data_IF_623029510233
#
_entry.id   IF_623029510233
#
_cell.length_a   1.000
_cell.length_b   1.000
_cell.length_c   1.000
_cell.angle_alpha   90.00
_cell.angle_beta   90.00
_cell.angle_gamma   90.00
#
_symmetry.space_group_name_H-M   'P 1'
#
loop_
_entity.id
_entity.type
_entity.pdbx_description
1 polymer ?
#
# COMPACT_ATOMS: atom_id res chain seq x y z
N UNK A 1 -8.96 -27.93 31.81
CA UNK A 1 -9.31 -26.67 31.98
C UNK A 1 -8.38 -25.24 31.02
N UNK A 2 -8.47 -25.90 29.58
CA UNK A 2 -7.90 -25.18 28.44
C UNK A 2 -8.79 -24.33 27.75
N UNK A 3 -9.10 -22.70 27.61
CA UNK A 3 -9.85 -22.03 27.36
C UNK A 3 -8.95 -21.63 25.87
N UNK A 4 -10.03 -22.47 24.99
CA UNK A 4 -10.40 -22.52 23.71
C UNK A 4 -10.54 -21.13 22.87
N UNK A 5 -9.89 -20.21 23.00
CA UNK A 5 -10.04 -18.87 21.89
C UNK A 5 -9.85 -19.15 20.65
N UNK A 6 -11.26 -18.95 20.58
CA UNK A 6 -11.96 -18.82 18.54
C UNK A 6 -11.36 -17.09 18.72
N UNK A 7 -10.92 -17.37 17.44
CA UNK A 7 -10.60 -16.24 16.63
C UNK A 7 -10.95 -16.24 15.47
N UNK A 8 -12.00 -15.98 14.56
CA UNK A 8 -12.37 -16.26 13.39
C UNK A 8 -12.12 -14.95 12.85
N UNK A 9 -11.12 -15.12 12.16
CA UNK A 9 -10.78 -13.40 11.10
C UNK A 9 -9.78 -14.16 10.27
N UNK A 10 -10.48 -14.68 9.04
CA UNK A 10 -10.20 -15.06 7.96
C UNK A 10 -9.28 -14.12 7.64
N UNK A 11 -8.13 -15.28 7.87
CA UNK A 11 -6.61 -14.81 6.69
C UNK A 11 -6.84 -14.91 5.45
N UNK A 12 -6.57 -13.47 5.06
CA UNK A 12 -6.80 -13.05 3.64
C UNK A 12 -5.96 -14.20 3.07
N UNK A 13 -6.37 -15.04 1.75
CA UNK A 13 -5.57 -15.62 0.44
C UNK A 13 -5.03 -14.61 -0.44
N UNK A 14 -4.01 -14.42 0.01
CA UNK A 14 -2.94 -13.27 -0.69
C UNK A 14 -2.80 -13.85 -2.53
N UNK A 15 -4.06 -14.58 -2.87
CA UNK A 15 -3.68 -15.82 -3.75
C UNK A 15 -3.19 -15.28 -5.51
N UNK A 16 -3.75 -13.76 -5.32
CA UNK A 16 -3.75 -12.88 -7.05
C UNK A 16 -2.62 -12.23 -7.22
N UNK A 17 -1.68 -12.07 -6.06
CA UNK A 17 -0.60 -11.13 -5.99
C UNK A 17 0.45 -12.07 -6.56
N UNK A 18 0.80 -11.90 -7.71
CA UNK A 18 2.07 -12.35 -8.70
C UNK A 18 3.16 -11.90 -7.89
N UNK A 19 3.55 -12.76 -6.39
CA UNK A 19 5.58 -12.55 -5.84
C UNK A 19 6.01 -12.11 -7.28
N UNK A 20 6.89 -11.58 -7.58
CA UNK A 20 7.91 -11.19 -8.36
C UNK A 20 8.87 -9.83 -8.04
N UNK A 21 10.47 -10.21 -8.27
CA UNK A 21 11.10 -9.29 -7.68
C UNK A 21 11.33 -8.64 -6.25
N UNK A 22 12.40 -9.18 -5.46
CA UNK A 22 12.43 -8.49 -3.88
C UNK A 22 12.65 -6.70 -4.29
N UNK A 23 12.54 -6.31 -3.37
CA UNK A 23 12.30 -4.47 -3.26
C UNK A 23 13.56 -4.32 -3.63
N UNK A 24 13.90 -3.11 -4.72
CA UNK A 24 15.19 -2.87 -5.72
C UNK A 24 16.02 -2.35 -4.75
N UNK A 25 15.61 -1.65 -3.43
CA UNK A 25 17.18 -1.32 -2.55
C UNK A 25 16.86 -1.31 -1.43
N UNK A 26 18.08 -0.86 -0.49
CA UNK A 26 17.30 -0.52 1.17
C UNK A 26 16.47 0.07 1.37
N UNK A 27 16.72 1.75 0.47
CA UNK A 27 16.37 2.78 0.70
C UNK A 27 14.42 2.47 0.51
N UNK A 28 14.15 2.01 -0.59
CA UNK A 28 12.71 1.88 -0.95
C UNK A 28 11.92 0.82 -0.02
N UNK A 29 12.91 -0.21 0.68
CA UNK A 29 12.17 -1.03 1.87
C UNK A 29 12.30 -0.35 3.14
N UNK A 30 12.95 0.48 3.39
CA UNK A 30 13.03 1.69 4.34
C UNK A 30 11.79 2.81 4.64
N UNK A 31 11.55 2.96 2.99
CA UNK A 31 10.18 3.55 2.75
C UNK A 31 8.98 3.13 3.13
N UNK A 32 9.41 2.09 2.92
CA UNK A 32 7.55 1.57 2.78
C UNK A 32 7.48 1.15 3.98
N UNK A 33 8.36 0.47 4.84
CA UNK A 33 8.34 0.55 6.61
C UNK A 33 8.32 1.48 7.29
N UNK A 34 8.23 2.13 6.69
CA UNK A 34 8.41 3.98 7.36
C UNK A 34 6.64 3.94 7.13
N UNK A 35 6.39 4.20 5.97
CA UNK A 35 4.80 4.34 5.85
C UNK A 35 4.05 3.67 6.01
N UNK A 36 4.46 2.00 6.48
CA UNK A 36 3.47 0.99 6.71
C UNK A 36 3.03 1.74 8.47
N UNK A 37 4.36 1.60 9.01
CA UNK A 37 4.16 1.94 10.54
C UNK A 37 3.19 3.32 10.72
N UNK A 38 3.57 4.33 9.53
CA UNK A 38 2.79 5.68 9.65
C UNK A 38 0.70 5.13 10.30
N UNK A 39 0.96 4.31 8.54
CA UNK A 39 -0.65 4.15 8.92
C UNK A 39 -1.29 3.32 8.81
N UNK A 40 -0.02 2.00 9.78
CA UNK A 40 -0.72 1.19 10.20
C UNK A 40 -1.35 1.85 12.14
N UNK A 41 -0.43 3.09 12.46
CA UNK A 41 -0.89 4.02 13.57
C UNK A 41 -1.92 4.34 13.18
N UNK A 42 -1.99 4.95 12.45
CA UNK A 42 -3.21 6.02 11.80
C UNK A 42 -4.42 5.46 11.62
N UNK A 43 -4.60 4.26 11.07
CA UNK A 43 -5.49 3.14 10.77
C UNK A 43 -6.31 2.36 11.38
N UNK A 44 -5.13 1.39 11.74
CA UNK A 44 -5.29 0.32 12.57
C UNK A 44 -6.06 -0.93 12.11
N UNK A 45 -7.26 -1.28 12.29
CA UNK A 45 -8.09 -2.29 11.38
C UNK A 45 -8.13 -1.84 10.49
N UNK A 46 -8.65 -0.47 9.92
CA UNK A 46 -9.17 -0.28 8.64
C UNK A 46 -7.94 -0.29 7.69
N UNK A 47 -6.78 -0.16 8.27
CA UNK A 47 -5.50 -0.65 6.91
C UNK A 47 -5.38 -2.31 6.60
N UNK A 48 -5.88 -2.64 5.08
CA UNK A 48 -6.02 -3.76 4.96
C UNK A 48 -5.11 -4.19 3.94
N UNK A 49 -4.23 -3.60 3.63
CA UNK A 49 -2.90 -3.78 2.59
C UNK A 49 -2.42 -2.59 2.41
N UNK A 50 -1.03 -2.46 1.62
CA UNK A 50 0.06 -1.52 0.99
C UNK A 50 0.44 -2.30 0.04
N UNK A 51 0.62 -1.70 -1.44
CA UNK A 51 1.16 -2.44 -2.27
C UNK A 51 1.89 -1.19 -3.03
N UNK A 52 3.20 -1.32 -3.32
CA UNK A 52 4.13 -0.58 -4.59
C UNK A 52 3.74 -1.11 -5.66
N UNK A 53 3.11 0.16 -6.44
CA UNK A 53 3.01 -0.21 -7.87
C UNK A 53 3.73 0.69 -8.75
N UNK A 54 3.70 1.18 -9.80
CA UNK A 54 4.28 1.78 -11.05
C UNK A 54 5.86 1.33 -11.37
N UNK A 55 6.73 2.22 -11.74
CA UNK A 55 7.74 2.36 -12.38
C UNK A 55 8.73 1.34 -11.64
N UNK A 56 8.94 1.82 -10.20
CA UNK A 56 9.39 0.41 -9.16
C UNK A 56 9.26 -1.12 -8.97
N UNK A 57 7.69 -0.93 -9.29
CA UNK A 57 7.03 -2.01 -9.07
C UNK A 57 7.71 -3.15 -10.14
N UNK A 58 7.85 -2.52 -11.54
CA UNK A 58 8.69 -3.12 -12.65
C UNK A 58 9.57 -3.29 -12.93
N UNK A 59 10.59 -2.20 -12.12
CA UNK A 59 12.29 -2.40 -12.37
C UNK A 59 12.52 -1.33 -13.16
N UNK A 60 11.93 -0.80 -13.55
CA UNK A 60 11.74 0.32 -14.79
C UNK A 60 11.57 1.99 -14.57
N UNK A 61 12.33 2.10 -13.30
CA UNK A 61 12.18 3.41 -12.47
C UNK A 61 13.57 4.04 -12.85
N UNK A 62 13.58 5.54 -13.14
CA UNK A 62 14.48 6.04 -13.29
C UNK A 62 14.98 7.51 -12.25
N UNK A 63 15.92 7.95 -12.28
CA UNK A 63 15.85 9.18 -11.29
C UNK A 63 15.13 9.66 -10.99
N UNK A 64 14.22 10.56 -11.70
CA UNK A 64 13.00 11.31 -11.36
C UNK A 64 11.83 10.60 -11.15
N UNK A 65 11.83 9.42 -11.05
CA UNK A 65 10.61 8.41 -10.51
C UNK A 65 10.05 8.22 -9.24
N UNK A 66 8.26 8.68 -9.39
CA UNK A 66 7.81 8.69 -8.09
C UNK A 66 7.69 7.38 -7.66
N UNK A 67 7.81 6.92 -6.41
CA UNK A 67 6.87 5.71 -5.50
C UNK A 67 5.94 5.68 -5.46
N UNK A 68 5.41 5.26 -6.04
CA UNK A 68 3.76 4.67 -6.70
C UNK A 68 3.16 3.89 -5.23
N UNK A 69 2.19 4.19 -4.51
CA UNK A 69 1.73 3.24 -3.27
C UNK A 69 0.74 3.24 -3.27
N UNK A 70 -0.57 2.19 -3.41
CA UNK A 70 -1.76 2.11 -3.15
C UNK A 70 -2.07 1.58 -2.13
N UNK A 71 -2.83 2.31 -0.95
CA UNK A 71 -3.28 1.56 -0.19
C UNK A 71 -4.98 1.36 -0.01
N UNK A 72 -4.93 -0.13 0.81
CA UNK A 72 -6.59 -0.51 0.49
C UNK A 72 -6.90 -0.43 1.79
N UNK A 73 -7.75 0.41 2.08
CA UNK A 73 -8.37 1.01 3.36
C UNK A 73 -9.94 -0.06 3.41
N UNK A 74 -10.20 -0.05 4.92
CA UNK A 74 -11.93 -0.57 4.31
C UNK A 74 -12.87 -0.06 4.03
N UNK A 75 -12.87 1.32 4.66
CA UNK A 75 -13.66 1.88 3.46
C UNK A 75 -13.14 3.60 4.30
N UNK A 76 -13.51 4.36 3.11
CA UNK A 76 -13.53 5.88 3.11
C UNK A 76 -14.31 6.75 2.90
N UNK A 77 -15.10 7.90 3.19
CA UNK A 77 -16.16 8.92 2.19
C UNK A 77 -15.22 9.02 1.44
N UNK A 78 -14.38 9.89 1.09
CA UNK A 78 -13.29 10.58 -0.08
C UNK A 78 -11.88 10.56 -0.10
N UNK A 79 -11.67 10.07 -1.10
CA UNK A 79 -10.51 9.95 -2.09
C UNK A 79 -9.33 10.86 -1.15
N UNK A 80 -10.15 12.16 -2.01
CA UNK A 80 -9.47 13.41 -1.10
C UNK A 80 -8.52 13.72 -0.12
N UNK A 81 -10.09 13.46 0.81
CA UNK A 81 -9.97 13.26 2.19
C UNK A 81 -8.42 12.64 2.90
N UNK A 82 -8.73 11.59 2.03
CA UNK A 82 -7.81 10.52 2.80
C UNK A 82 -5.91 11.23 2.57
N UNK A 83 -5.90 11.34 1.02
CA UNK A 83 -4.69 12.09 0.87
C UNK A 83 -4.76 13.42 1.28
N UNK A 84 -5.26 14.21 1.65
CA UNK A 84 -5.33 15.12 2.93
C UNK A 84 -4.63 14.79 4.17
N UNK A 85 -5.60 13.25 4.76
CA UNK A 85 -5.15 12.81 5.96
C UNK A 85 -3.37 12.48 6.33
N UNK A 86 -3.07 11.63 4.58
CA UNK A 86 -1.96 10.91 4.96
C UNK A 86 -0.78 11.98 4.67
N UNK A 87 -0.85 13.12 4.00
CA UNK A 87 0.08 14.09 3.67
C UNK A 87 1.00 14.61 4.39
N UNK A 88 0.69 14.47 6.20
CA UNK A 88 2.04 14.91 6.90
C UNK A 88 3.37 13.52 7.11
N UNK A 89 2.54 12.35 6.70
CA UNK A 89 3.56 11.62 6.76
C UNK A 89 3.91 11.25 5.22
N UNK A 90 3.09 11.42 4.36
CA UNK A 90 3.68 11.01 2.84
C UNK A 90 4.93 12.60 2.36
N UNK A 91 4.49 13.81 2.81
CA UNK A 91 5.28 14.64 2.76
C UNK A 91 6.99 14.33 3.70
N UNK A 92 6.43 14.21 5.18
CA UNK A 92 7.43 14.11 5.67
C UNK A 92 8.41 12.97 5.23
N UNK A 93 7.93 11.91 4.64
CA UNK A 93 8.92 10.78 4.34
C UNK A 93 9.55 11.47 2.78
N UNK A 94 8.52 11.48 1.85
CA UNK A 94 9.27 12.49 1.12
C UNK A 94 10.68 13.06 1.71
N UNK A 95 10.67 14.23 1.80
CA UNK A 95 11.28 14.83 2.26
C UNK A 95 12.81 14.44 3.21
N UNK A 96 12.66 13.25 3.95
CA UNK A 96 13.73 12.60 4.39
C UNK A 96 14.36 11.47 3.04
N UNK A 97 13.72 11.23 2.27
CA UNK A 97 14.19 10.68 1.55
C UNK A 97 14.61 11.07 0.40
N UNK A 98 14.51 12.29 0.49
CA UNK A 98 14.63 13.20 -0.99
C UNK A 98 14.01 12.29 -2.37
N UNK A 99 12.85 12.03 -2.43
CA UNK A 99 12.00 11.23 -3.26
C UNK A 99 10.23 11.74 -3.25
N UNK A 100 9.86 11.54 -4.65
CA UNK A 100 8.49 12.21 -4.46
C UNK A 100 7.46 10.79 -4.06
N UNK A 101 7.00 10.53 -3.39
CA UNK A 101 5.44 9.37 -3.00
C UNK A 101 4.10 10.01 -3.43
N UNK A 102 3.73 9.02 -4.30
CA UNK A 102 2.40 8.73 -4.91
C UNK A 102 1.28 8.13 -4.21
N UNK A 103 0.29 8.75 -3.10
CA UNK A 103 -0.38 8.08 -2.35
C UNK A 103 -2.02 7.57 -3.22
N UNK A 104 -2.76 6.36 -3.19
CA UNK A 104 -3.57 6.48 -3.80
C UNK A 104 -4.30 5.50 -2.81
N UNK A 105 -5.51 5.71 -2.45
CA UNK A 105 -6.79 4.88 -0.87
C UNK A 105 -7.17 4.41 -2.21
N UNK A 106 -7.54 3.29 -2.39
CA UNK A 106 -8.39 2.34 -2.56
C UNK A 106 -9.44 1.78 -1.48
N UNK A 107 -10.67 1.79 -1.67
CA UNK A 107 -11.68 1.24 -0.59
C UNK A 107 -11.59 -0.63 -0.78
N UNK A 108 -11.62 -1.49 -0.16
CA UNK A 108 -11.14 -2.49 -0.19
C UNK A 108 -12.16 -3.30 -1.00
N UNK A 109 -13.87 -2.88 -0.61
CA UNK A 109 -14.85 -2.85 -1.59
C UNK A 109 -14.38 -2.88 -3.61
N UNK A 110 -14.16 -2.23 -3.84
CA UNK A 110 -13.64 -1.62 -5.15
C UNK A 110 -12.25 -2.57 -5.61
N UNK A 111 -11.51 -2.43 -4.99
CA UNK A 111 -10.72 -3.38 -4.63
C UNK A 111 -10.83 -4.93 -5.16
N UNK A 112 -12.06 -5.34 -4.39
CA UNK A 112 -12.34 -6.38 -5.06
C UNK A 112 -13.08 -7.04 -6.05
N UNK A 113 -13.69 -5.73 -6.15
CA UNK A 113 -15.38 -5.59 -6.94
C UNK A 113 -14.49 -5.61 -8.27
N UNK A 114 -14.11 -4.03 -8.33
CA UNK A 114 -13.71 -3.56 -9.77
C UNK A 114 -13.09 -3.65 -10.56
N UNK A 115 -12.98 -3.62 -11.60
CA UNK A 115 -11.69 -3.83 -12.98
C UNK A 115 -11.57 -2.38 -13.39
N UNK A 116 -10.81 -1.70 -12.82
CA UNK A 116 -10.51 -0.48 -13.37
C UNK A 116 -8.84 -0.59 -13.95
N UNK A 117 -8.62 0.26 -14.92
CA UNK A 117 -7.19 0.38 -15.21
C UNK A 117 -6.26 -0.06 -14.15
N UNK A 118 -6.53 0.86 -13.49
CA UNK A 118 -5.44 1.43 -12.59
C UNK A 118 -5.48 0.08 -11.14
N UNK A 119 -6.61 -0.64 -10.68
CA UNK A 119 -6.50 -1.69 -10.46
C UNK A 119 -5.82 -2.73 -11.00
N UNK A 120 -6.27 -2.75 -12.04
CA UNK A 120 -6.09 -3.95 -13.15
C UNK A 120 -4.21 -4.33 -12.74
N UNK A 121 -3.67 -2.61 -13.66
CA UNK A 121 -2.31 -2.61 -13.45
C UNK A 121 -1.58 -3.08 -12.02
N UNK A 122 -2.11 -2.44 -10.61
CA UNK A 122 -1.71 -2.82 -9.35
C UNK A 122 -1.73 -4.38 -8.95
N UNK A 123 -2.80 -4.97 -9.40
CA UNK A 123 -3.38 -6.41 -9.13
C UNK A 123 -2.28 -7.29 -10.21
N UNK A 124 -1.66 -6.74 -11.56
CA UNK A 124 -0.49 -7.69 -12.20
C UNK A 124 0.64 -7.48 -11.88
N UNK A 125 1.32 -6.19 -11.26
CA UNK A 125 2.23 -5.89 -11.30
C UNK A 125 2.96 -5.54 -9.52
N UNK A 126 2.08 -4.90 -9.30
CA UNK A 126 1.84 -4.70 -7.74
C UNK A 126 2.84 -5.54 -6.85
N UNK A 127 3.56 -4.73 -6.19
CA UNK A 127 4.06 -5.72 -4.79
C UNK A 127 3.83 -4.76 -3.27
N UNK A 128 3.99 -6.36 -2.58
CA UNK A 128 3.13 -6.41 -1.33
C UNK A 128 4.49 -5.50 -0.20
N UNK A 129 3.96 -4.56 0.93
CA UNK A 129 5.11 -3.79 1.08
C UNK A 129 4.74 -4.18 3.15
#
# INVERSE_FOLDING_TARGET
>A
MEKRIRSSGRCFKLTDIHFKKPLTSDPIKDIIKELKSGLEKKYGSQLKSILLFGSYARGEETEDSDIDIAVILEDFDHACTEIERTGDIVSSLSLKFDTLISLVPIKEKDWLERKTTLISNIKRDGVVG
#
